data_IF_613106608541
#
_entry.id   IF_613106608541
#
_cell.length_a   1.000
_cell.length_b   1.000
_cell.length_c   1.000
_cell.angle_alpha   90.00
_cell.angle_beta   90.00
_cell.angle_gamma   90.00
#
_symmetry.space_group_name_H-M   'P 1'
#
loop_
_entity.id
_entity.type
_entity.pdbx_description
1 polymer ?
#
# COMPACT_ATOMS: atom_id res chain seq x y z
N UNK A 1 40.04 -39.12 -17.25
CA UNK A 1 39.11 -37.86 -17.87
C UNK A 1 37.76 -37.94 -17.60
N UNK A 2 37.55 -38.85 -17.15
CA UNK A 2 36.21 -39.22 -16.95
C UNK A 2 35.74 -38.87 -15.48
N UNK A 3 36.33 -39.15 -14.40
CA UNK A 3 36.11 -38.34 -13.19
C UNK A 3 35.98 -37.23 -12.86
N UNK A 4 36.49 -36.36 -13.61
CA UNK A 4 36.64 -34.73 -13.16
C UNK A 4 35.38 -34.21 -14.41
N UNK A 5 34.60 -35.11 -15.23
CA UNK A 5 33.37 -34.69 -15.89
C UNK A 5 32.58 -35.36 -14.87
N UNK A 6 32.46 -36.19 -14.02
CA UNK A 6 31.63 -36.87 -13.20
C UNK A 6 31.05 -35.59 -11.96
N UNK A 7 32.40 -35.06 -11.71
CA UNK A 7 32.57 -33.61 -10.60
C UNK A 7 31.83 -32.82 -10.49
N UNK A 8 32.38 -32.10 -12.23
CA UNK A 8 31.78 -31.30 -12.51
C UNK A 8 30.09 -30.76 -12.77
N UNK A 9 29.22 -32.01 -13.28
CA UNK A 9 28.38 -32.51 -13.23
C UNK A 9 27.76 -32.80 -12.20
N UNK A 10 28.33 -33.10 -11.06
CA UNK A 10 27.52 -33.40 -9.25
C UNK A 10 27.60 -31.80 -9.15
N UNK A 11 28.86 -31.31 -9.43
CA UNK A 11 28.96 -29.45 -8.88
C UNK A 11 27.75 -29.22 -9.76
N UNK A 12 27.54 -28.85 -10.89
CA UNK A 12 26.09 -28.15 -11.67
C UNK A 12 24.87 -28.86 -11.15
N UNK A 13 24.69 -29.59 -10.60
CA UNK A 13 23.70 -30.02 -10.10
C UNK A 13 23.40 -29.75 -8.88
N UNK A 14 23.86 -29.73 -7.98
CA UNK A 14 24.44 -29.15 -6.46
C UNK A 14 23.77 -27.77 -6.43
N UNK A 15 24.40 -26.70 -7.69
CA UNK A 15 24.03 -25.58 -7.32
C UNK A 15 22.43 -24.97 -8.11
N UNK A 16 22.24 -25.86 -8.59
CA UNK A 16 20.82 -26.09 -9.39
C UNK A 16 19.65 -26.25 -8.04
N UNK A 17 20.00 -26.90 -6.97
CA UNK A 17 19.25 -27.23 -5.92
C UNK A 17 19.28 -26.19 -5.34
N UNK A 18 19.63 -24.69 -5.24
CA UNK A 18 19.98 -23.59 -4.63
C UNK A 18 19.34 -22.58 -5.12
N UNK A 19 17.99 -22.54 -4.58
CA UNK A 19 16.71 -21.63 -4.47
C UNK A 19 15.74 -20.78 -5.92
N UNK A 20 14.84 -21.90 -5.69
CA UNK A 20 13.36 -21.34 -6.66
C UNK A 20 12.57 -20.83 -5.96
N UNK A 21 13.01 -19.85 -4.97
CA UNK A 21 12.90 -18.63 -4.12
C UNK A 21 11.98 -17.70 -5.03
N UNK A 22 10.33 -17.68 -5.64
CA UNK A 22 10.09 -16.62 -5.63
C UNK A 22 10.52 -14.93 -5.25
N UNK A 23 10.71 -14.00 -6.31
CA UNK A 23 11.34 -13.07 -5.60
C UNK A 23 10.19 -12.11 -5.20
N UNK A 24 10.31 -10.93 -3.89
CA UNK A 24 9.43 -10.21 -4.10
C UNK A 24 9.61 -9.25 -4.85
N UNK A 25 7.37 -9.65 -4.92
CA UNK A 25 7.08 -8.73 -5.74
C UNK A 25 7.06 -7.06 -5.74
N UNK A 26 7.47 -6.17 -6.20
CA UNK A 26 6.94 -4.77 -5.90
C UNK A 26 5.48 -4.17 -6.43
N UNK A 27 4.90 -3.56 -5.86
CA UNK A 27 3.36 -2.76 -5.82
C UNK A 27 3.15 -2.67 -7.07
N UNK A 28 3.87 -2.36 -7.96
CA UNK A 28 3.73 -1.64 -9.47
C UNK A 28 4.73 -2.65 -10.54
N UNK A 29 5.23 -3.77 -10.00
CA UNK A 29 5.36 -4.59 -11.03
C UNK A 29 4.64 -5.44 -11.91
N UNK A 30 3.03 -5.39 -11.49
CA UNK A 30 2.22 -5.73 -12.01
C UNK A 30 0.62 -4.78 -12.06
N UNK A 31 0.79 -3.80 -11.83
CA UNK A 31 -0.31 -2.88 -11.94
C UNK A 31 0.06 -1.45 -12.79
N UNK A 32 -0.59 -0.51 -13.26
CA UNK A 32 -0.59 1.12 -12.90
C UNK A 32 -1.52 1.73 -12.38
N UNK A 33 -1.20 2.83 -12.19
CA UNK A 33 -2.39 4.19 -12.02
C UNK A 33 -2.44 4.69 -13.36
N UNK A 34 -4.24 4.67 -13.05
CA UNK A 34 -5.10 5.35 -14.55
C UNK A 34 -5.24 6.52 -14.35
N UNK A 35 -4.75 7.02 -13.59
CA UNK A 35 -4.66 8.59 -13.35
C UNK A 35 -3.00 9.41 -12.68
N UNK A 36 -2.59 10.73 -13.56
CA UNK A 36 -1.51 10.81 -12.93
C UNK A 36 -1.46 11.43 -11.29
N UNK A 37 -0.14 11.18 -10.83
CA UNK A 37 -0.01 12.00 -9.22
C UNK A 37 -1.26 13.19 -9.14
N UNK A 38 -0.44 14.35 -10.08
CA UNK A 38 -1.34 15.55 -10.49
C UNK A 38 -2.83 15.67 -10.16
N UNK A 39 -3.37 14.77 -11.44
CA UNK A 39 -4.29 14.66 -10.90
C UNK A 39 -5.25 13.94 -9.48
N UNK A 40 -4.58 13.20 -9.40
CA UNK A 40 -5.17 12.39 -8.22
C UNK A 40 -4.46 13.54 -6.87
N UNK A 41 -3.68 14.40 -6.52
CA UNK A 41 -3.71 15.59 -5.78
C UNK A 41 -4.69 16.51 -6.41
N UNK A 42 -5.13 17.12 -7.54
CA UNK A 42 -6.35 17.86 -7.41
C UNK A 42 -7.19 17.36 -6.90
N UNK A 43 -7.60 16.33 -7.13
CA UNK A 43 -8.87 15.27 -6.52
C UNK A 43 -8.79 15.93 -5.15
N UNK A 44 -8.00 15.98 -4.03
CA UNK A 44 -7.94 15.76 -2.89
C UNK A 44 -7.97 16.82 -2.33
N UNK A 45 -6.71 18.05 -3.05
CA UNK A 45 -7.14 19.24 -2.87
C UNK A 45 -8.61 20.16 -3.08
N UNK A 46 -9.50 19.51 -4.28
CA UNK A 46 -11.20 19.96 -4.50
C UNK A 46 -11.91 19.23 -3.37
N UNK A 47 -11.29 18.12 -2.65
CA UNK A 47 -12.46 17.79 -1.42
C UNK A 47 -12.26 19.01 -0.57
N UNK A 48 -10.50 19.60 0.16
CA UNK A 48 -10.59 20.05 0.94
C UNK A 48 -10.92 21.23 0.75
N UNK A 49 -10.78 22.10 -0.33
CA UNK A 49 -11.36 23.56 -0.49
C UNK A 49 -12.92 23.49 -0.75
N UNK A 50 -13.57 22.16 -1.30
CA UNK A 50 -14.75 22.57 -0.67
C UNK A 50 -15.37 22.09 0.81
N UNK A 51 -14.89 21.41 1.75
CA UNK A 51 -15.00 21.45 3.16
C UNK A 51 -14.51 22.76 3.55
N UNK A 52 -13.54 23.46 3.50
CA UNK A 52 -13.07 24.81 3.60
C UNK A 52 -13.93 26.35 3.20
N UNK A 53 -14.95 25.59 2.18
CA UNK A 53 -16.39 26.99 1.74
C UNK A 53 -17.13 26.48 2.67
N UNK A 54 -17.28 25.39 3.21
CA UNK A 54 -18.27 25.23 4.45
C UNK A 54 -17.57 25.32 5.86
N UNK A 55 -16.89 25.67 6.10
CA UNK A 55 -16.08 26.08 7.51
C UNK A 55 -15.92 24.82 8.12
N UNK A 56 -15.19 24.00 7.59
CA UNK A 56 -15.12 22.40 7.94
C UNK A 56 -13.76 22.73 8.54
N UNK A 57 -13.29 22.29 9.50
CA UNK A 57 -11.83 21.65 10.23
C UNK A 57 -11.63 20.44 10.57
N UNK A 58 -10.91 19.68 10.62
CA UNK A 58 -10.50 18.45 11.27
C UNK A 58 -9.56 17.60 10.39
N UNK A 59 -9.62 16.45 10.87
CA UNK A 59 -9.79 15.10 9.50
C UNK A 59 -10.82 14.83 8.89
N UNK A 60 -10.47 14.65 7.83
CA UNK A 60 -11.14 13.38 6.97
C UNK A 60 -10.67 12.14 6.55
N UNK A 61 -11.58 11.24 7.15
CA UNK A 61 -10.66 9.56 6.72
C UNK A 61 -11.48 8.87 5.68
N UNK A 62 -10.74 8.77 4.49
CA UNK A 62 -11.25 7.51 3.50
C UNK A 62 -11.02 5.87 3.85
N UNK A 63 -11.73 5.15 4.37
CA UNK A 63 -11.08 3.90 4.38
C UNK A 63 -11.37 3.15 2.94
N UNK A 64 -9.79 2.17 3.16
CA UNK A 64 -9.99 1.57 2.10
C UNK A 64 -10.70 0.37 2.04
N UNK A 65 -10.75 -0.85 1.51
CA UNK A 65 -11.26 -2.09 1.40
C UNK A 65 -10.38 -3.13 2.23
N UNK A 66 -10.79 -3.88 2.62
CA UNK A 66 -10.14 -4.81 3.73
C UNK A 66 -8.96 -5.65 3.26
N UNK A 67 -9.12 -6.35 1.90
CA UNK A 67 -8.88 -7.10 1.03
C UNK A 67 -8.79 -8.57 1.01
N UNK A 68 -10.10 -8.79 1.62
CA UNK A 68 -10.64 -10.23 1.64
C UNK A 68 -11.45 -10.06 0.06
N UNK A 69 -11.34 -11.29 -0.53
CA UNK A 69 -12.21 -11.60 -2.05
C UNK A 69 -12.67 -12.86 -1.46
N UNK A 70 -14.08 -13.02 -1.68
CA UNK A 70 -14.91 -14.24 -1.64
C UNK A 70 -15.21 -15.39 -2.98
N UNK A 71 -13.92 -15.01 -3.46
CA UNK A 71 -13.51 -15.70 -4.99
C UNK A 71 -13.58 -14.76 -6.17
N UNK A 72 -13.89 -13.30 -5.90
CA UNK A 72 -13.68 -12.50 -7.71
C UNK A 72 -12.64 -11.77 -7.03
N UNK A 73 -12.09 -11.37 -8.07
CA UNK A 73 -10.92 -10.25 -8.05
C UNK A 73 -11.06 -9.29 -6.98
N UNK A 74 -10.18 -8.72 -6.32
CA UNK A 74 -10.46 -7.43 -5.63
C UNK A 74 -10.78 -6.56 -6.32
N UNK A 75 -11.54 -5.42 -5.47
CA UNK A 75 -11.93 -4.43 -6.06
C UNK A 75 -11.67 -3.61 -4.76
N UNK A 76 -11.49 -2.15 -5.08
CA UNK A 76 -11.11 -1.00 -3.97
C UNK A 76 -11.96 -0.63 -3.67
N UNK A 77 -12.61 0.21 -2.16
CA UNK A 77 -13.61 1.11 -2.51
C UNK A 77 -13.40 2.11 -3.62
N UNK A 78 -14.69 2.86 -3.79
CA UNK A 78 -14.65 4.13 -5.02
C UNK A 78 -14.02 4.74 -4.32
N UNK A 79 -14.03 5.81 -3.15
CA UNK A 79 -13.68 6.89 -3.02
C UNK A 79 -12.42 6.97 -2.54
N UNK A 80 -11.93 5.72 -1.91
CA UNK A 80 -10.36 5.22 -1.80
C UNK A 80 -9.99 5.19 -2.86
N UNK A 81 -10.27 4.63 -4.11
CA UNK A 81 -9.45 4.74 -5.10
C UNK A 81 -9.91 5.82 -5.91
N UNK A 82 -11.00 6.68 -5.99
CA UNK A 82 -10.92 7.91 -6.35
C UNK A 82 -9.53 8.81 -6.29
N UNK A 83 -9.23 9.36 -5.30
CA UNK A 83 -8.69 9.79 -4.23
C UNK A 83 -7.03 9.57 -4.37
N UNK A 84 -6.79 8.29 -4.50
CA UNK A 84 -5.32 7.73 -4.24
C UNK A 84 -4.93 7.26 -5.62
N UNK A 85 -5.66 6.72 -6.53
CA UNK A 85 -5.68 5.37 -7.63
C UNK A 85 -4.85 4.38 -7.29
N UNK A 86 -5.23 3.91 -6.01
CA UNK A 86 -4.02 2.83 -5.45
C UNK A 86 -5.15 1.46 -5.32
N UNK A 87 -4.67 0.26 -4.78
CA UNK A 87 -5.48 -0.93 -4.45
C UNK A 87 -4.59 -1.43 -3.25
N UNK A 88 -4.37 -0.43 -2.89
CA UNK A 88 -3.90 -1.53 -1.19
C UNK A 88 -5.01 -1.27 0.15
N UNK A 89 -4.60 -2.66 0.39
CA UNK A 89 -5.90 -2.90 1.58
C UNK A 89 -5.71 -2.62 2.59
N UNK A 90 -6.56 -2.56 3.84
CA UNK A 90 -6.84 -2.26 4.96
C UNK A 90 -6.01 -1.05 5.03
N UNK A 91 -5.93 -0.09 4.14
CA UNK A 91 -5.50 1.26 4.67
C UNK A 91 -6.18 1.82 4.70
N UNK A 92 -6.30 3.74 5.35
CA UNK A 92 -6.68 4.44 5.20
C UNK A 92 -6.46 6.28 4.74
N UNK A 93 -6.62 6.60 3.89
CA UNK A 93 -6.69 8.23 3.68
C UNK A 93 -7.19 9.08 4.54
N UNK A 94 -5.84 9.62 5.12
CA UNK A 94 -5.91 10.61 5.77
C UNK A 94 -6.07 11.99 5.18
N UNK A 95 -6.78 12.83 5.23
CA UNK A 95 -7.02 14.15 4.65
C UNK A 95 -6.82 15.26 6.24
N UNK A 96 -6.13 15.97 6.43
CA UNK A 96 -6.06 17.23 7.44
C UNK A 96 -6.17 18.63 6.47
N UNK A 97 -7.40 18.78 6.96
CA UNK A 97 -8.03 20.08 6.18
C UNK A 97 -7.48 21.48 7.13
N UNK A 98 -6.40 21.37 8.19
CA UNK A 98 -5.91 22.35 8.59
C UNK A 98 -4.73 22.80 8.11
N UNK A 99 -3.61 21.87 7.66
CA UNK A 99 -2.10 21.81 7.28
C UNK A 99 -2.56 21.69 5.63
N UNK A 100 -3.69 21.54 5.15
CA UNK A 100 -3.91 20.91 3.16
C UNK A 100 -2.81 19.39 3.29
N UNK A 101 -3.02 18.73 4.06
CA UNK A 101 -1.63 17.33 3.89
C UNK A 101 -2.75 15.99 4.05
N UNK A 102 -2.08 15.25 3.01
CA UNK A 102 -2.78 14.10 2.64
C UNK A 102 -1.49 13.00 3.08
N UNK A 103 -1.81 12.14 3.48
CA UNK A 103 -1.43 10.82 4.27
C UNK A 103 -2.12 9.17 4.08
N UNK A 104 -1.42 8.34 3.47
CA UNK A 104 -2.20 6.91 3.61
C UNK A 104 -1.29 6.21 5.32
N UNK A 105 -2.44 5.50 5.71
CA UNK A 105 -2.21 5.07 6.62
C UNK A 105 -2.18 3.20 5.95
N UNK A 106 -1.24 2.80 6.31
CA UNK A 106 -1.20 1.01 5.09
C UNK A 106 -0.24 0.32 6.32
N UNK A 107 -0.75 -1.26 6.30
CA UNK A 107 -0.05 -2.05 6.90
C UNK A 107 1.33 -2.23 6.43
N UNK A 108 2.09 -2.96 6.89
CA UNK A 108 3.66 -3.30 6.35
C UNK A 108 3.60 -3.73 4.59
N UNK A 109 2.84 -4.51 4.88
CA UNK A 109 2.71 -5.93 3.40
C UNK A 109 1.48 -6.49 3.72
N UNK A 110 0.97 -6.36 2.05
CA UNK A 110 0.15 -7.15 1.60
C UNK A 110 -0.21 -8.59 1.87
N UNK A 111 -1.12 -8.82 2.89
CA UNK A 111 -1.76 -10.28 2.96
C UNK A 111 -1.87 -11.03 2.32
N UNK A 112 -2.65 -10.06 1.05
CA UNK A 112 -3.08 -11.27 -0.24
C UNK A 112 -1.85 -12.08 -1.26
N UNK A 113 -0.64 -11.40 -1.03
CA UNK A 113 0.35 -12.02 -1.37
C UNK A 113 0.64 -12.63 -0.68
N UNK A 114 0.78 -13.34 0.87
CA UNK A 114 1.66 -13.62 1.65
C UNK A 114 0.64 -15.29 2.12
N UNK A 115 1.58 -16.30 2.47
CA UNK A 115 1.01 -17.27 2.83
C UNK A 115 1.84 -17.73 3.85
N UNK A 116 1.83 -18.22 4.97
CA UNK A 116 2.46 -19.06 6.15
C UNK A 116 2.76 -20.55 6.06
N UNK A 117 2.08 -21.20 4.73
CA UNK A 117 2.38 -22.43 4.49
C UNK A 117 3.16 -22.60 3.35
N UNK A 118 2.63 -21.90 1.79
CA UNK A 118 3.16 -21.44 1.22
C UNK A 118 4.47 -20.42 1.03
N UNK A 119 5.46 -20.21 2.00
CA UNK A 119 6.57 -19.26 1.82
C UNK A 119 7.52 -19.31 0.26
N UNK A 120 7.12 -19.52 -0.11
CA UNK A 120 8.11 -19.90 -1.19
C UNK A 120 7.57 -19.14 -2.42
N UNK A 121 6.23 -19.86 -2.37
CA UNK A 121 5.18 -18.95 -3.79
C UNK A 121 4.65 -17.90 -3.55
N UNK A 122 4.60 -17.33 -2.39
CA UNK A 122 4.03 -15.92 -1.41
C UNK A 122 4.78 -15.32 -0.81
N UNK A 123 6.10 -15.13 -1.24
CA UNK A 123 7.01 -13.77 -0.43
C UNK A 123 6.65 -12.94 0.29
N UNK A 124 5.35 -12.51 -0.24
CA UNK A 124 4.72 -11.13 -0.08
C UNK A 124 5.33 -10.12 -0.58
N UNK A 125 4.13 -9.20 -0.28
CA UNK A 125 4.60 -7.77 -1.14
C UNK A 125 4.83 -6.77 0.38
N UNK A 126 5.44 -5.52 0.12
CA UNK A 126 6.10 -4.46 0.40
C UNK A 126 4.73 -3.75 0.31
N UNK A 127 4.50 -2.75 1.15
CA UNK A 127 3.42 -1.62 0.89
C UNK A 127 3.81 -0.55 1.40
N UNK A 128 4.53 -0.69 2.90
CA UNK A 128 4.85 0.55 3.85
C UNK A 128 6.55 0.94 2.97
N UNK A 129 7.03 0.11 3.25
CA UNK A 129 8.69 0.55 2.61
C UNK A 129 8.84 0.50 1.24
N UNK A 130 7.85 0.21 0.58
CA UNK A 130 7.90 0.49 -1.21
C UNK A 130 7.99 2.10 -1.52
N UNK A 131 8.35 2.33 -1.82
CA UNK A 131 9.00 3.50 -2.15
C UNK A 131 8.36 3.98 -3.51
N UNK A 132 8.20 3.32 -4.44
CA UNK A 132 7.77 3.66 -5.68
C UNK A 132 5.82 3.66 -5.52
N UNK A 133 5.63 3.33 -4.57
CA UNK A 133 4.53 3.74 -4.09
C UNK A 133 3.87 5.42 -4.08
N UNK A 134 4.82 5.75 -2.85
CA UNK A 134 4.86 7.17 -3.10
C UNK A 134 5.29 8.17 -3.79
N UNK A 135 6.22 7.16 -4.81
CA UNK A 135 6.76 8.44 -5.78
C UNK A 135 5.71 8.47 -7.33
N UNK A 136 5.19 7.19 -7.70
CA UNK A 136 4.17 6.77 -8.15
C UNK A 136 2.71 8.13 -8.08
N UNK A 137 2.63 7.63 -7.03
CA UNK A 137 0.89 7.74 -6.21
C UNK A 137 1.19 9.89 -6.07
N UNK A 138 2.38 10.28 -5.64
CA UNK A 138 2.35 11.51 -5.16
C UNK A 138 1.99 11.76 -3.80
N UNK A 139 1.85 10.21 -2.86
CA UNK A 139 1.27 10.55 -1.65
C UNK A 139 2.01 9.90 -0.61
N UNK A 140 2.06 10.27 0.54
CA UNK A 140 3.39 9.65 1.84
C UNK A 140 2.25 8.40 2.24
N UNK A 141 2.98 7.17 2.79
CA UNK A 141 2.96 6.26 3.42
C UNK A 141 3.44 6.46 5.02
N UNK A 142 2.52 5.97 5.82
CA UNK A 142 2.50 5.99 7.44
C UNK A 142 2.43 4.56 7.83
N UNK A 143 2.44 4.04 9.39
CA UNK A 143 2.18 3.07 9.98
C UNK A 143 1.00 3.14 10.54
N UNK A 144 -0.01 2.32 10.91
CA UNK A 144 -1.01 2.14 11.57
C UNK A 144 -0.43 2.76 12.86
N UNK A 145 0.71 2.32 13.85
CA UNK A 145 1.35 3.07 14.86
C UNK A 145 1.14 4.29 14.80
N UNK A 146 1.45 5.09 13.70
CA UNK A 146 1.48 6.50 13.79
C UNK A 146 -0.28 6.82 13.33
N UNK A 147 -0.58 6.16 13.18
CA UNK A 147 -2.34 6.44 12.51
C UNK A 147 -2.77 6.70 14.16
N UNK A 148 -2.37 5.47 15.27
CA UNK A 148 -3.07 5.11 16.54
C UNK A 148 -2.63 6.39 16.95
N UNK A 149 -1.33 6.76 17.17
CA UNK A 149 -0.48 8.02 18.16
C UNK A 149 -1.31 9.32 17.53
N UNK A 150 -2.08 9.11 15.78
CA UNK A 150 -2.51 10.57 15.50
C UNK A 150 -3.81 10.68 16.44
N UNK A 151 -5.08 9.40 15.99
CA UNK A 151 -6.38 9.78 16.31
C UNK A 151 -6.42 9.50 18.38
N UNK A 152 -5.14 9.15 19.34
CA UNK A 152 -5.31 9.64 20.38
C UNK A 152 -4.74 11.39 20.55
N UNK A 153 -4.02 11.84 19.86
CA UNK A 153 -3.65 13.18 19.60
C UNK A 153 -5.05 14.08 19.31
N UNK A 154 -5.60 13.56 18.35
CA UNK A 154 -6.81 14.08 17.97
C UNK A 154 -8.20 14.35 19.19
N UNK A 155 -8.11 12.93 19.48
CA UNK A 155 -9.19 12.98 20.71
C UNK A 155 -9.02 13.98 21.54
N UNK A 156 -7.87 14.22 22.26
CA UNK A 156 -7.25 14.77 22.96
C UNK A 156 -7.34 16.61 22.89
N UNK A 157 -7.47 16.82 21.39
CA UNK A 157 -7.92 18.06 21.21
C UNK A 157 -9.42 18.42 20.86
N UNK A 158 -9.76 17.34 21.08
CA UNK A 158 -11.55 17.33 20.42
C UNK A 158 -11.61 17.81 19.17
N UNK A 159 -10.67 17.11 18.15
CA UNK A 159 -10.67 17.48 16.94
C UNK A 159 -12.10 16.72 16.20
N UNK A 160 -12.74 17.79 15.12
CA UNK A 160 -13.49 16.98 14.33
C UNK A 160 -13.01 15.91 13.64
N UNK A 161 -13.72 14.76 12.80
CA UNK A 161 -13.49 13.73 12.29
C UNK A 161 -14.69 13.46 11.89
N UNK A 162 -14.32 13.37 10.00
CA UNK A 162 -15.20 13.01 9.27
C UNK A 162 -15.10 11.90 8.60
N UNK A 163 -15.81 11.06 8.22
CA UNK A 163 -15.60 9.95 7.64
C UNK A 163 -16.77 9.75 6.68
#
# INVERSE_FOLDING_TARGET
MIEIKTTILIFFLITALGYSQTPEQSYFEWTDLSFTKEELDQRRDKLMSLLATKQKTGLVLIPARDGYSHGETFRQADDFYYFTGLELPNAILVLDLRDRSGLIYTPERDLRFESSTRKNDFPGRPLLSDKTITERAGIKLASFNDFSALMDLEASKSSTVFI
#
